data_IF_776451288288
#
_entry.id   IF_776451288288
#
_cell.length_a   1.000
_cell.length_b   1.000
_cell.length_c   1.000
_cell.angle_alpha   90.00
_cell.angle_beta   90.00
_cell.angle_gamma   90.00
#
_symmetry.space_group_name_H-M   'P 1'
#
loop_
_entity.id
_entity.type
_entity.pdbx_description
1 polymer ?
#
# COMPACT_ATOMS: atom_id res chain seq x y z
N UNK A 1 -6.63 9.91 -11.46
CA UNK A 1 -5.40 10.88 -10.92
C UNK A 1 -4.45 10.25 -9.84
N UNK A 2 -3.91 11.56 -8.77
CA UNK A 2 -2.73 10.76 -8.70
C UNK A 2 -3.44 9.98 -7.29
N UNK A 3 -4.42 10.73 -6.45
CA UNK A 3 -5.14 10.17 -5.51
C UNK A 3 -5.69 8.78 -5.68
N UNK A 4 -6.37 8.47 -6.76
CA UNK A 4 -6.93 7.43 -7.58
C UNK A 4 -5.60 6.22 -7.30
N UNK A 5 -4.64 6.54 -7.90
CA UNK A 5 -3.27 5.91 -8.28
C UNK A 5 -2.54 5.33 -6.39
N UNK A 6 -2.45 6.58 -5.66
CA UNK A 6 -2.52 5.64 -4.08
C UNK A 6 -3.24 5.14 -3.84
N UNK A 7 -4.50 4.94 -4.03
CA UNK A 7 -5.57 3.78 -3.53
C UNK A 7 -5.27 2.64 -3.98
N UNK A 8 -5.05 2.52 -5.18
CA UNK A 8 -4.56 0.97 -6.69
C UNK A 8 -3.64 0.54 -5.86
N UNK A 9 -2.49 1.49 -5.36
CA UNK A 9 -1.14 1.04 -4.91
C UNK A 9 -1.50 0.51 -3.50
N UNK A 10 -2.29 1.22 -2.74
CA UNK A 10 -2.56 0.38 -1.29
C UNK A 10 -3.07 -0.96 -1.40
N UNK A 11 -4.23 -1.09 -2.58
CA UNK A 11 -4.95 -2.29 -2.57
C UNK A 11 -3.85 -3.37 -3.08
N UNK A 12 -3.19 -2.91 -4.16
CA UNK A 12 -2.15 -4.21 -4.95
C UNK A 12 -1.23 -4.44 -3.87
N UNK A 13 -0.64 -3.59 -3.08
CA UNK A 13 0.13 -4.24 -1.70
C UNK A 13 -0.26 -5.29 -0.92
N UNK A 14 -1.77 -4.66 -0.73
CA UNK A 14 -2.62 -5.75 0.24
C UNK A 14 -2.79 -6.93 -0.33
N UNK A 15 -2.96 -6.86 -1.88
CA UNK A 15 -3.44 -8.31 -2.31
C UNK A 15 -2.26 -9.23 -2.90
N UNK A 16 -1.12 -8.60 -3.16
CA UNK A 16 0.11 -9.28 -3.11
C UNK A 16 0.32 -10.12 -1.54
N UNK A 17 0.10 -9.25 -0.58
CA UNK A 17 0.46 -9.59 0.75
C UNK A 17 -0.30 -10.92 0.89
N UNK A 18 -1.61 -10.96 0.52
CA UNK A 18 -2.33 -12.02 1.18
C UNK A 18 -2.65 -13.09 -0.16
N UNK A 19 -1.72 -12.84 -0.99
CA UNK A 19 -1.47 -14.14 -2.15
C UNK A 19 0.06 -14.29 -1.58
N UNK A 20 0.61 -14.23 -0.53
CA UNK A 20 2.23 -14.48 -0.10
C UNK A 20 2.84 -14.41 -1.34
N UNK A 21 2.96 -13.20 -1.56
CA UNK A 21 3.75 -12.96 -3.42
C UNK A 21 4.24 -11.66 -2.67
N UNK A 22 5.16 -12.27 -1.54
CA UNK A 22 6.44 -10.87 -0.94
C UNK A 22 7.61 -10.36 -1.52
N UNK A 23 7.96 -11.28 -2.11
CA UNK A 23 8.85 -11.11 -3.36
C UNK A 23 8.86 -10.31 -4.17
N UNK A 24 9.53 -9.09 -4.57
CA UNK A 24 9.78 -8.91 -5.91
C UNK A 24 9.05 -7.37 -6.01
N UNK A 25 7.97 -7.24 -4.68
CA UNK A 25 6.64 -6.52 -4.92
C UNK A 25 6.98 -5.48 -4.05
N UNK A 26 7.87 -4.99 -3.02
CA UNK A 26 8.21 -4.33 -2.03
C UNK A 26 8.62 -2.73 -2.55
N UNK A 27 8.65 -2.97 -3.88
CA UNK A 27 7.94 -1.51 -4.73
C UNK A 27 6.87 -0.46 -4.98
N UNK A 28 6.15 -1.09 -4.12
CA UNK A 28 4.85 -0.67 -4.26
C UNK A 28 4.76 0.39 -2.40
N UNK A 29 5.66 -0.01 -1.58
CA UNK A 29 6.20 0.65 -0.42
C UNK A 29 6.56 1.94 -1.17
N UNK A 30 7.61 1.78 -1.67
CA UNK A 30 8.40 3.10 -2.68
C UNK A 30 7.56 3.85 -2.84
N UNK A 31 6.66 3.33 -3.83
CA UNK A 31 5.53 4.49 -4.67
C UNK A 31 4.36 4.92 -3.86
N UNK A 32 4.40 4.13 -2.83
CA UNK A 32 2.85 4.58 -1.88
C UNK A 32 3.97 6.27 -1.80
N UNK A 33 4.98 5.61 -0.93
CA UNK A 33 5.91 6.41 -0.55
C UNK A 33 6.19 7.96 -0.87
N UNK A 34 6.44 7.73 -2.38
CA UNK A 34 6.27 9.62 -3.03
C UNK A 34 5.40 9.96 -3.39
N UNK A 35 3.77 9.23 -2.90
CA UNK A 35 2.59 10.19 -3.52
C UNK A 35 2.78 10.55 -1.99
N UNK A 36 2.48 10.04 -0.92
CA UNK A 36 2.15 10.66 0.17
C UNK A 36 3.17 11.90 0.55
N UNK A 37 4.64 11.69 -0.03
CA UNK A 37 5.60 12.76 0.49
C UNK A 37 5.22 13.79 -0.31
N UNK A 38 4.92 13.89 -1.57
CA UNK A 38 4.56 14.74 -2.52
C UNK A 38 3.16 15.53 -2.08
N UNK A 39 1.87 14.64 -2.12
CA UNK A 39 0.84 15.11 -1.80
C UNK A 39 -0.12 15.52 -0.50
N UNK A 40 1.13 14.39 0.49
CA UNK A 40 0.14 14.07 1.67
C UNK A 40 -1.17 12.86 1.71
N UNK A 41 -2.10 12.92 2.76
CA UNK A 41 -3.04 12.05 2.52
C UNK A 41 -4.18 13.02 2.53
N UNK A 42 -4.55 12.93 1.20
CA UNK A 42 -5.81 13.95 0.50
C UNK A 42 -7.11 13.49 1.50
N UNK A 43 -7.87 14.70 1.83
CA UNK A 43 -9.34 14.62 1.93
C UNK A 43 -10.25 14.09 1.29
N UNK A 44 -9.56 13.46 -0.08
CA UNK A 44 -10.97 13.10 -1.20
C UNK A 44 -10.93 11.42 -1.19
N UNK A 45 -9.57 11.30 -0.55
CA UNK A 45 -9.26 9.55 -0.75
C UNK A 45 -10.59 9.03 -0.16
N UNK A 46 -11.45 9.48 1.21
CA UNK A 46 -12.29 8.09 1.50
C UNK A 46 -13.28 8.05 0.58
N UNK A 47 -13.62 9.27 -0.18
CA UNK A 47 -14.75 9.23 -1.07
C UNK A 47 -14.04 7.92 -2.79
N UNK A 48 -13.00 8.19 -3.06
CA UNK A 48 -12.41 7.47 -4.30
C UNK A 48 -12.30 5.97 -3.32
N UNK A 49 -11.65 5.39 -2.26
CA UNK A 49 -11.90 4.21 -1.95
C UNK A 49 -13.05 3.32 -1.79
N UNK A 50 -14.59 3.69 -1.76
CA UNK A 50 -15.44 2.66 -2.29
C UNK A 50 -15.23 2.51 -3.34
N UNK A 51 -14.64 3.27 -4.27
CA UNK A 51 -14.89 3.19 -6.36
C UNK A 51 -14.10 2.33 -6.65
N UNK A 52 -13.08 2.96 -6.31
CA UNK A 52 -12.30 1.23 -6.14
C UNK A 52 -12.22 0.17 -5.95
N UNK A 53 -12.52 -0.02 -4.77
CA UNK A 53 -12.78 -1.43 -4.02
C UNK A 53 -14.40 -1.66 -4.84
N UNK A 54 -15.22 -1.26 -5.40
CA UNK A 54 -15.93 -1.75 -5.71
C UNK A 54 -15.60 -2.53 -7.41
N UNK A 55 -14.92 -1.95 -8.42
CA UNK A 55 -13.73 -2.37 -9.39
C UNK A 55 -12.93 -3.50 -9.19
N UNK A 56 -12.03 -3.17 -8.63
CA UNK A 56 -11.15 -4.57 -8.02
C UNK A 56 -11.83 -5.25 -7.42
N UNK A 57 -12.92 -5.39 -6.30
CA UNK A 57 -13.71 -6.34 -5.67
C UNK A 57 -14.62 -7.52 -6.94
N UNK A 58 -14.68 -7.15 -7.84
CA UNK A 58 -15.01 -7.96 -9.15
C UNK A 58 -13.64 -8.84 -9.70
N UNK A 59 -12.96 -8.67 -9.60
CA UNK A 59 -10.99 -9.02 -9.80
C UNK A 59 -11.05 -10.27 -8.97
N UNK A 60 -10.49 -11.33 -9.80
CA UNK A 60 -10.37 -12.64 -8.84
C UNK A 60 -8.77 -12.38 -7.67
N UNK A 61 -7.92 -11.20 -8.77
CA UNK A 61 -6.50 -11.45 -8.03
C UNK A 61 -6.54 -10.44 -6.99
N UNK A 62 -7.97 -9.45 -6.73
CA UNK A 62 -7.51 -8.21 -5.62
C UNK A 62 -8.29 -9.05 -4.60
N UNK A 63 -7.88 -9.65 -3.57
CA UNK A 63 -8.87 -10.18 -2.41
C UNK A 63 -8.73 -9.32 -1.21
N UNK A 64 -8.21 -8.12 -1.58
CA UNK A 64 -7.94 -7.35 -0.41
C UNK A 64 -9.49 -6.19 -0.86
N UNK A 65 -9.82 -6.21 -1.82
CA UNK A 65 -11.08 -5.29 -2.35
C UNK A 65 -12.35 -6.01 -1.60
N UNK A 66 -12.32 -6.93 -1.39
CA UNK A 66 -13.47 -8.05 -1.46
C UNK A 66 -14.24 -7.68 0.30
N UNK A 67 -15.28 -8.30 0.02
CA UNK A 67 -16.61 -7.93 1.05
C UNK A 67 -15.80 -8.50 2.06
N UNK A 68 -15.82 -7.83 3.38
CA UNK A 68 -15.35 -8.45 4.90
C UNK A 68 -14.21 -7.96 4.92
N UNK A 69 -13.41 -8.03 3.74
CA UNK A 69 -11.63 -7.42 4.56
C UNK A 69 -11.46 -6.02 4.55
N UNK A 70 -11.16 -6.01 5.61
CA UNK A 70 -10.64 -4.82 6.54
C UNK A 70 -8.90 -4.35 5.75
N UNK A 71 -8.89 -3.63 5.25
CA UNK A 71 -7.38 -3.04 4.48
C UNK A 71 -6.25 -2.59 5.39
N UNK A 72 -6.79 -1.59 6.75
CA UNK A 72 -6.06 -1.30 7.71
C UNK A 72 -5.81 -2.50 9.02
N UNK A 73 -6.03 -3.63 8.76
CA UNK A 73 -5.61 -5.25 9.59
C UNK A 73 -4.91 -5.58 8.39
N UNK A 74 -4.94 -6.01 7.26
CA UNK A 74 -3.96 -6.15 6.31
C UNK A 74 -2.53 -4.84 6.77
N UNK A 75 -2.80 -3.57 6.63
CA UNK A 75 -1.42 -2.58 6.67
C UNK A 75 -0.88 -3.20 8.25
N UNK A 76 -1.37 -3.20 8.68
CA UNK A 76 -1.02 -3.25 9.78
C UNK A 76 -0.45 -4.39 10.59
N UNK A 77 -0.42 -5.46 9.58
CA UNK A 77 0.24 -6.91 9.42
C UNK A 77 1.46 -6.53 8.50
N UNK A 78 1.43 -5.90 8.07
CA UNK A 78 3.07 -5.44 6.78
C UNK A 78 4.15 -4.83 7.96
N UNK A 79 3.06 -3.63 8.29
CA UNK A 79 3.60 -2.91 8.99
C UNK A 79 4.71 -3.91 10.15
N UNK A 80 3.85 -4.08 10.99
CA UNK A 80 4.31 -5.46 12.69
C UNK A 80 5.71 -6.35 11.96
N UNK A 81 4.75 -7.26 10.85
CA UNK A 81 5.81 -8.34 10.33
C UNK A 81 6.82 -8.04 9.43
N UNK A 82 6.97 -6.86 9.19
CA UNK A 82 8.29 -6.37 8.57
C UNK A 82 8.54 -7.51 7.37
N UNK A 83 7.43 -7.79 6.64
CA UNK A 83 7.49 -8.77 5.66
C UNK A 83 8.34 -8.12 3.89
N UNK A 84 8.05 -6.96 3.59
CA UNK A 84 8.66 -6.82 2.98
C UNK A 84 10.09 -5.81 3.15
N UNK A 85 10.85 -6.00 4.33
CA UNK A 85 11.65 -5.24 4.84
C UNK A 85 13.31 -5.74 3.79
N UNK A 86 12.71 -7.10 3.80
CA UNK A 86 14.35 -7.40 3.28
C UNK A 86 14.32 -7.56 1.39
N UNK A 87 13.03 -7.44 1.15
CA UNK A 87 12.91 -7.64 -0.38
C UNK A 87 13.57 -6.15 -0.87
N UNK A 88 12.67 -5.42 0.13
CA UNK A 88 12.96 -3.69 -0.30
C UNK A 88 14.70 -3.26 -0.34
N UNK A 89 15.27 -3.86 0.76
CA UNK A 89 16.61 -3.51 1.55
C UNK A 89 17.47 -3.71 0.27
N UNK A 90 17.10 -5.18 -0.41
CA UNK A 90 18.14 -6.22 -1.25
C UNK A 90 17.66 -5.91 -2.76
N UNK A 91 16.56 -5.61 -3.02
CA UNK A 91 16.15 -5.21 -4.61
C UNK A 91 15.63 -4.16 -4.75
N UNK A 92 14.60 -3.22 -4.10
CA UNK A 92 14.11 -1.93 -4.64
C UNK A 92 15.31 -1.14 -4.31
N UNK A 93 15.67 -1.28 -3.16
CA UNK A 93 16.22 0.30 -2.56
C UNK A 93 17.51 0.34 -3.72
N UNK A 94 17.78 -0.99 -4.21
CA UNK A 94 19.28 -0.70 -5.17
C UNK A 94 19.08 -0.59 -6.64
N UNK A 95 17.50 -0.75 -6.96
CA UNK A 95 17.08 -0.03 -8.27
C UNK A 95 16.43 1.89 -8.19
N UNK A 96 16.50 2.29 -6.98
CA UNK A 96 16.48 3.88 -6.78
C UNK A 96 17.51 4.61 -7.58
N UNK A 97 17.31 5.59 -7.87
CA UNK A 97 17.84 6.82 -8.33
C UNK A 97 18.65 7.26 -7.22
N UNK A 98 17.67 7.69 -5.98
CA UNK A 98 18.34 8.13 -4.51
C UNK A 98 17.71 7.21 -3.81
N UNK A 99 18.43 6.39 -2.86
CA UNK A 99 18.15 5.17 -2.22
C UNK A 99 17.41 6.25 -0.80
N UNK A 100 16.09 5.51 -0.60
CA UNK A 100 15.19 5.98 0.34
C UNK A 100 15.15 4.95 1.55
N UNK A 101 15.82 4.63 2.28
CA UNK A 101 15.44 3.61 3.50
C UNK A 101 14.22 2.91 3.81
N UNK A 102 14.45 1.65 4.06
CA UNK A 102 13.26 0.82 4.42
C UNK A 102 12.32 1.46 5.45
N UNK A 103 12.68 2.00 6.77
CA UNK A 103 12.09 2.80 7.99
C UNK A 103 11.35 4.28 7.23
N UNK A 104 11.90 4.99 6.19
CA UNK A 104 11.26 6.05 5.57
C UNK A 104 9.57 5.74 4.74
N UNK A 105 9.85 4.64 4.25
CA UNK A 105 8.84 4.21 3.08
C UNK A 105 7.57 3.42 4.02
N UNK A 106 8.38 2.56 4.91
CA UNK A 106 7.14 2.28 6.00
C UNK A 106 6.78 3.66 6.87
N UNK A 107 7.24 4.64 6.97
CA UNK A 107 6.49 5.35 7.78
C UNK A 107 5.52 5.85 7.02
N UNK A 108 5.53 6.13 5.43
CA UNK A 108 4.65 6.96 4.54
C UNK A 108 3.27 5.47 4.86
N UNK A 109 3.43 4.84 4.74
CA UNK A 109 2.41 3.37 4.96
C UNK A 109 2.06 3.54 6.30
N UNK A 110 2.44 3.93 7.21
CA UNK A 110 1.88 3.74 9.00
C UNK A 110 1.20 5.21 8.67
N UNK A 111 1.59 6.39 7.71
CA UNK A 111 0.46 7.54 7.78
C UNK A 111 -0.87 7.29 6.96
N UNK A 112 -0.86 6.31 6.21
CA UNK A 112 -1.79 5.54 5.23
C UNK A 112 -2.78 5.17 6.24
N UNK A 113 -2.27 4.21 7.06
CA UNK A 113 -3.08 3.68 8.42
C UNK A 113 -3.65 4.35 9.07
N UNK A 114 -2.70 5.29 9.96
CA UNK A 114 -2.98 6.35 10.73
C UNK A 114 -4.30 7.16 10.16
N UNK A 115 -4.68 7.45 8.96
CA UNK A 115 -5.60 8.20 8.41
C UNK A 115 -6.91 8.23 8.84
N UNK A 116 -7.13 6.41 8.95
CA UNK A 116 -8.36 6.14 9.59
C UNK A 116 -9.18 5.54 8.38
N UNK A 117 -8.55 5.87 7.10
CA UNK A 117 -9.88 5.75 5.60
C UNK A 117 -9.94 4.58 5.46
N UNK A 118 -9.20 3.90 6.01
CA UNK A 118 -8.87 1.79 5.34
C UNK A 118 -9.62 0.90 6.49
N UNK A 119 -10.74 1.69 7.70
CA UNK A 119 -11.13 0.53 8.75
C UNK A 119 -12.27 0.43 8.56
N UNK A 120 -12.83 0.20 7.35
CA UNK A 120 -14.08 -0.76 7.70
C UNK A 120 -13.25 -1.51 5.87
#
# INVERSE_FOLDING_TARGET
>A
TIERTLVDKVFALCDYYMQEKTERHSRHLYDIHKIVETMGISNELPNLIPEVRAVRSEMIVCPSAKEGVCVADILREIINSQVYKRDYEDITMGLLFVPVGYETVIQSLQKVLDSGMWES
#
